data_IF_520321011138
#
_entry.id   IF_520321011138
#
_cell.length_a   1.000
_cell.length_b   1.000
_cell.length_c   1.000
_cell.angle_alpha   90.00
_cell.angle_beta   90.00
_cell.angle_gamma   90.00
#
_symmetry.space_group_name_H-M   'P 1'
#
loop_
_entity.id
_entity.type
_entity.pdbx_description
1 polymer ?
#
# COMPACT_ATOMS: atom_id res chain seq x y z
N UNK A 1 -13.12 -1.17 -28.36
CA UNK A 1 -14.59 -1.46 -28.42
C UNK A 1 -15.49 -0.29 -28.08
N UNK A 2 -16.03 0.25 -29.29
CA UNK A 2 -17.32 1.38 -29.06
C UNK A 2 -18.58 0.56 -29.08
N UNK A 3 -19.06 0.33 -27.28
CA UNK A 3 -20.95 0.07 -27.25
C UNK A 3 -20.84 -0.98 -26.24
N UNK A 4 -19.62 -1.46 -24.97
CA UNK A 4 -19.83 -1.77 -24.05
C UNK A 4 -20.29 -0.57 -22.95
N UNK A 5 -21.32 -0.82 -22.20
CA UNK A 5 -21.81 -0.21 -21.08
C UNK A 5 -20.29 0.11 -20.34
N UNK A 6 -19.76 1.35 -19.51
CA UNK A 6 -18.70 1.02 -18.38
C UNK A 6 -19.36 0.48 -17.36
N UNK A 7 -18.26 -0.78 -17.56
CA UNK A 7 -19.02 -2.03 -16.21
C UNK A 7 -18.63 -1.28 -15.08
N UNK A 8 -17.25 -0.25 -14.44
CA UNK A 8 -17.46 0.23 -13.31
C UNK A 8 -18.69 1.35 -12.69
N UNK A 9 -19.04 1.99 -13.97
CA UNK A 9 -20.14 2.74 -13.97
C UNK A 9 -21.56 2.35 -13.50
N UNK A 10 -21.91 0.85 -14.18
CA UNK A 10 -23.06 0.24 -14.10
C UNK A 10 -23.24 -0.16 -12.51
N UNK A 11 -21.82 -0.58 -12.22
CA UNK A 11 -21.23 -1.16 -11.01
C UNK A 11 -21.94 -0.49 -9.73
N UNK A 12 -21.45 0.77 -9.78
CA UNK A 12 -21.53 1.99 -8.93
C UNK A 12 -22.73 2.62 -9.07
N UNK A 13 -23.47 2.28 -9.69
CA UNK A 13 -25.11 2.89 -9.71
C UNK A 13 -25.95 1.66 -9.68
N UNK A 14 -25.78 0.83 -8.98
CA UNK A 14 -26.49 -0.29 -8.47
C UNK A 14 -25.86 -0.51 -6.72
N UNK A 15 -24.68 -0.51 -6.67
CA UNK A 15 -24.17 -0.34 -5.39
C UNK A 15 -24.53 0.55 -4.93
N UNK A 16 -24.64 2.12 -4.92
CA UNK A 16 -25.14 3.20 -4.28
C UNK A 16 -26.67 2.93 -4.32
N UNK A 17 -27.23 2.42 -5.19
CA UNK A 17 -28.96 1.85 -4.97
C UNK A 17 -28.89 0.92 -3.68
N UNK A 18 -28.29 0.09 -3.68
CA UNK A 18 -27.94 -1.15 -2.57
C UNK A 18 -27.80 -0.34 -1.86
N UNK A 19 -26.91 -0.10 -1.37
CA UNK A 19 -26.48 0.51 0.07
C UNK A 19 -27.50 1.87 0.63
N UNK A 20 -28.40 2.52 -0.61
CA UNK A 20 -29.74 3.48 0.18
C UNK A 20 -30.35 2.93 0.64
N UNK A 21 -31.09 1.37 -0.07
CA UNK A 21 -31.92 0.74 0.26
C UNK A 21 -31.71 0.02 1.90
N UNK A 22 -30.66 -0.30 1.87
CA UNK A 22 -30.32 -0.87 3.03
C UNK A 22 -30.22 0.25 4.34
N UNK A 23 -29.81 1.40 4.15
CA UNK A 23 -29.61 2.35 5.38
C UNK A 23 -31.50 2.75 5.62
N UNK A 24 -32.18 2.55 4.27
CA UNK A 24 -33.40 3.04 4.72
C UNK A 24 -34.63 1.39 5.52
N UNK A 25 -33.46 0.39 5.49
CA UNK A 25 -34.35 -0.65 6.29
C UNK A 25 -33.47 -1.03 7.92
N UNK A 26 -32.89 0.44 8.37
CA UNK A 26 -32.06 0.53 9.38
C UNK A 26 -33.03 0.87 10.40
N UNK A 27 -33.19 0.24 11.14
CA UNK A 27 -34.79 1.19 12.34
C UNK A 27 -34.16 2.29 13.37
N UNK A 28 -35.28 3.52 12.63
CA UNK A 28 -34.68 4.53 13.17
C UNK A 28 -34.24 4.64 14.80
N UNK A 29 -33.98 5.01 15.19
CA UNK A 29 -33.48 4.62 16.70
C UNK A 29 -34.64 6.54 17.02
N UNK A 30 -34.95 5.63 17.87
CA UNK A 30 -36.46 6.04 18.59
C UNK A 30 -35.96 7.21 19.51
N UNK A 31 -35.67 8.53 19.48
CA UNK A 31 -35.29 9.73 20.40
C UNK A 31 -36.20 9.38 21.99
N UNK A 32 -35.78 9.07 23.06
CA UNK A 32 -36.22 9.06 23.96
C UNK A 32 -35.63 10.71 23.99
N UNK A 33 -37.06 11.07 24.79
CA UNK A 33 -36.73 12.51 24.91
C UNK A 33 -36.76 12.92 26.70
N UNK A 34 -35.98 13.37 26.80
CA UNK A 34 -35.62 13.94 28.16
C UNK A 34 -35.59 15.24 28.21
N UNK A 35 -36.88 16.18 28.51
CA UNK A 35 -36.91 17.60 28.94
C UNK A 35 -35.76 17.81 29.69
N UNK A 36 -35.52 19.27 29.52
CA UNK A 36 -34.36 19.93 30.47
C UNK A 36 -35.21 20.88 31.52
N UNK A 37 -34.59 20.98 32.81
CA UNK A 37 -35.32 21.72 33.38
C UNK A 37 -35.12 23.53 32.98
N UNK A 38 -35.97 24.34 33.66
CA UNK A 38 -36.14 25.53 33.39
C UNK A 38 -35.19 26.80 33.93
N UNK A 39 -34.96 27.81 33.61
CA UNK A 39 -35.69 29.25 33.99
C UNK A 39 -34.21 30.44 33.99
N UNK A 40 -34.19 31.86 33.69
CA UNK A 40 -35.53 32.43 33.40
C UNK A 40 -34.72 33.78 32.44
N UNK A 41 -35.44 34.07 32.30
CA UNK A 41 -35.61 35.77 30.90
C UNK A 41 -34.86 36.69 30.36
N UNK A 42 -34.20 37.25 29.25
CA UNK A 42 -34.25 38.45 29.26
C UNK A 42 -34.59 39.30 27.37
N UNK A 43 -35.29 39.99 27.39
CA UNK A 43 -36.16 40.50 26.62
C UNK A 43 -35.27 40.83 25.05
N UNK A 44 -35.88 40.58 24.09
CA UNK A 44 -36.27 42.06 23.14
C UNK A 44 -35.24 42.01 22.35
N UNK A 45 -35.26 41.81 20.66
CA UNK A 45 -35.98 42.51 19.73
C UNK A 45 -36.06 41.79 18.39
N UNK A 46 -37.10 42.45 17.87
CA UNK A 46 -37.19 41.74 16.20
C UNK A 46 -36.47 42.32 15.24
N UNK A 47 -36.24 41.26 14.31
CA UNK A 47 -36.53 41.68 12.81
C UNK A 47 -36.72 40.53 11.76
N UNK A 48 -37.99 40.34 11.03
CA UNK A 48 -38.26 39.55 9.86
C UNK A 48 -37.96 40.43 8.29
N UNK A 49 -37.90 40.16 7.44
CA UNK A 49 -38.45 38.78 6.99
C UNK A 49 -38.00 38.75 5.39
N UNK A 50 -38.82 38.05 4.94
CA UNK A 50 -39.33 37.42 3.70
C UNK A 50 -38.94 36.36 2.98
N UNK A 51 -39.83 34.99 2.47
CA UNK A 51 -40.54 33.58 1.97
C UNK A 51 -39.97 34.21 0.75
N UNK A 52 -39.96 32.99 -0.55
CA UNK A 52 -40.30 32.94 -1.54
C UNK A 52 -40.68 30.97 -2.06
N UNK A 53 -42.00 30.39 -2.39
CA UNK A 53 -42.70 29.48 -2.06
C UNK A 53 -41.59 28.92 -4.21
N UNK A 54 -41.52 27.60 -3.99
CA UNK A 54 -42.19 26.65 -5.32
C UNK A 54 -42.46 25.46 -5.14
N UNK A 55 -43.84 25.39 -5.30
CA UNK A 55 -44.83 24.18 -6.08
C UNK A 55 -44.07 22.75 -5.65
N UNK A 56 -45.30 21.70 -4.73
CA UNK A 56 -45.23 20.27 -5.06
C UNK A 56 -46.23 20.30 -6.25
N UNK A 57 -46.10 19.49 -7.29
CA UNK A 57 -47.06 18.56 -7.85
C UNK A 57 -47.25 17.00 -8.11
N UNK A 58 -48.73 17.15 -7.29
CA UNK A 58 -49.00 15.83 -7.25
C UNK A 58 -49.41 14.94 -8.84
N UNK A 59 -49.67 13.61 -8.77
CA UNK A 59 -50.14 12.67 -9.67
C UNK A 59 -50.45 11.74 -9.28
N UNK A 60 -52.17 11.35 -9.48
CA UNK A 60 -53.00 10.26 -9.04
C UNK A 60 -52.87 9.14 -9.02
N UNK A 61 -53.32 8.43 -8.22
CA UNK A 61 -53.82 6.50 -8.00
C UNK A 61 -54.40 6.05 -8.88
N UNK A 62 -54.04 5.07 -9.54
CA UNK A 62 -54.91 4.36 -10.32
C UNK A 62 -54.44 2.81 -9.87
N UNK A 63 -55.53 1.72 -9.99
CA UNK A 63 -55.50 0.90 -9.27
C UNK A 63 -55.76 -0.45 -9.85
N UNK A 64 -54.68 -1.59 -9.62
CA UNK A 64 -55.44 -2.82 -9.54
C UNK A 64 -54.85 -3.44 -10.97
N UNK A 65 -53.84 -4.21 -11.48
CA UNK A 65 -53.64 -5.76 -12.07
C UNK A 65 -52.83 -6.58 -11.17
N UNK A 66 -53.47 -7.60 -10.52
CA UNK A 66 -52.74 -8.78 -9.84
C UNK A 66 -51.74 -10.14 -10.72
N UNK A 67 -50.73 -9.37 -11.16
CA UNK A 67 -49.96 -10.76 -11.69
C UNK A 67 -49.28 -11.48 -10.28
N UNK A 68 -49.47 -13.23 -10.06
CA UNK A 68 -48.23 -13.58 -9.02
C UNK A 68 -46.98 -13.15 -9.61
N UNK A 69 -46.41 -12.48 -8.63
CA UNK A 69 -45.05 -12.45 -8.29
C UNK A 69 -44.21 -14.02 -8.56
N UNK A 70 -43.41 -14.43 -9.40
CA UNK A 70 -42.71 -15.46 -9.58
C UNK A 70 -41.55 -14.99 -8.76
N UNK A 71 -41.78 -15.63 -7.01
CA UNK A 71 -41.27 -15.85 -6.59
C UNK A 71 -39.42 -16.64 -6.81
N UNK A 72 -38.50 -15.71 -7.64
CA UNK A 72 -37.52 -16.08 -8.10
C UNK A 72 -36.48 -16.86 -6.51
N UNK A 73 -36.68 -17.64 -6.54
CA UNK A 73 -35.66 -18.30 -5.36
C UNK A 73 -34.85 -18.39 -6.06
N UNK A 74 -33.65 -17.56 -6.55
CA UNK A 74 -32.20 -17.47 -6.18
C UNK A 74 -31.74 -17.45 -4.96
N UNK A 75 -31.46 -18.73 -4.58
CA UNK A 75 -31.19 -19.45 -3.13
C UNK A 75 -29.93 -18.31 -3.35
N UNK A 76 -29.84 -17.11 -2.47
CA UNK A 76 -28.77 -16.42 -1.60
C UNK A 76 -27.68 -16.77 -1.49
N UNK A 77 -26.19 -16.50 -2.40
CA UNK A 77 -25.18 -16.93 -1.88
C UNK A 77 -24.65 -16.81 -0.13
N UNK A 78 -24.76 -17.86 0.18
CA UNK A 78 -24.20 -17.38 1.58
C UNK A 78 -22.50 -17.42 2.11
N UNK A 79 -22.12 -16.49 3.19
CA UNK A 79 -20.57 -16.24 2.93
C UNK A 79 -20.32 -17.79 3.45
N UNK A 80 -18.90 -18.11 3.51
CA UNK A 80 -18.19 -18.92 3.94
C UNK A 80 -18.13 -18.60 5.21
N UNK A 81 -17.86 -17.67 5.42
CA UNK A 81 -17.27 -17.06 7.06
C UNK A 81 -18.31 -16.74 7.32
N UNK A 82 -19.50 -16.50 8.19
CA UNK A 82 -20.65 -14.95 8.07
C UNK A 82 -19.57 -14.23 9.32
N UNK A 83 -18.72 -14.48 10.14
CA UNK A 83 -18.43 -13.98 11.01
C UNK A 83 -17.44 -12.90 10.68
N UNK A 84 -17.00 -13.13 9.03
CA UNK A 84 -15.98 -12.13 8.40
C UNK A 84 -16.72 -10.92 7.98
N UNK A 85 -18.05 -11.40 7.04
CA UNK A 85 -19.05 -10.92 6.91
C UNK A 85 -19.80 -9.39 7.81
N UNK A 86 -19.26 -9.84 8.99
CA UNK A 86 -20.07 -9.25 10.37
C UNK A 86 -19.04 -7.95 10.53
N UNK A 87 -17.36 -8.57 10.27
CA UNK A 87 -16.80 -7.17 10.46
C UNK A 87 -16.25 -6.73 9.63
N UNK A 88 -16.50 -6.82 7.93
CA UNK A 88 -16.52 -6.18 6.93
C UNK A 88 -17.09 -5.09 7.03
N UNK A 89 -18.64 -6.01 7.53
CA UNK A 89 -19.56 -4.37 7.73
C UNK A 89 -19.44 -3.50 8.94
N UNK A 90 -18.87 -4.06 10.02
CA UNK A 90 -18.16 -3.09 11.21
C UNK A 90 -17.12 -2.31 11.03
N UNK A 91 -16.49 -2.34 9.94
CA UNK A 91 -15.32 -1.80 9.16
C UNK A 91 -15.62 0.06 9.20
N UNK A 92 -15.08 0.31 10.64
CA UNK A 92 -15.11 2.23 10.66
C UNK A 92 -14.03 2.65 10.63
N UNK A 93 -13.71 3.73 9.76
CA UNK A 93 -12.47 4.28 9.32
C UNK A 93 -12.84 5.61 10.43
N UNK A 94 -13.51 5.95 10.89
CA UNK A 94 -13.39 7.34 12.09
C UNK A 94 -13.95 6.18 13.73
N UNK A 95 -13.75 5.11 13.52
CA UNK A 95 -13.83 4.66 14.75
C UNK A 95 -11.94 4.90 15.64
N UNK A 96 -12.12 4.64 17.02
CA UNK A 96 -10.52 4.77 17.72
C UNK A 96 -10.10 3.03 18.01
N UNK A 97 -9.27 3.08 18.08
CA UNK A 97 -8.68 2.07 18.41
C UNK A 97 -9.07 0.88 19.50
N UNK A 98 -9.91 1.34 20.55
CA UNK A 98 -10.81 1.11 21.24
C UNK A 98 -11.66 0.04 20.77
N UNK A 99 -12.72 1.09 19.94
CA UNK A 99 -14.00 0.33 19.19
C UNK A 99 -13.42 0.05 18.14
N UNK A 100 -12.56 -0.33 17.51
CA UNK A 100 -11.92 -1.67 16.78
C UNK A 100 -11.75 -2.81 17.14
N UNK A 101 -10.87 -2.25 18.90
CA UNK A 101 -10.82 -3.76 19.19
C UNK A 101 -12.08 -4.87 19.83
N UNK A 102 -12.94 -3.42 20.11
CA UNK A 102 -14.71 -3.87 20.20
C UNK A 102 -15.33 -4.91 19.32
N UNK A 103 -15.41 -3.84 18.03
CA UNK A 103 -15.88 -4.59 17.13
C UNK A 103 -15.02 -5.81 16.62
N UNK A 104 -14.38 -6.62 17.19
CA UNK A 104 -13.30 -7.38 16.16
C UNK A 104 -12.40 -7.35 14.80
N UNK A 105 -12.31 -6.02 14.73
CA UNK A 105 -12.04 -5.27 13.28
C UNK A 105 -10.55 -5.29 13.34
N UNK A 106 -9.31 -5.54 14.38
CA UNK A 106 -8.13 -5.19 13.99
C UNK A 106 -7.37 -5.32 13.30
N UNK A 107 -7.87 -6.71 12.88
CA UNK A 107 -7.24 -7.36 11.55
C UNK A 107 -7.63 -6.36 10.30
N UNK A 108 -8.98 -6.27 10.03
CA UNK A 108 -9.36 -5.34 9.07
C UNK A 108 -8.70 -4.05 8.69
N UNK A 109 -8.74 -3.56 10.16
CA UNK A 109 -8.01 -2.21 9.96
C UNK A 109 -6.68 -2.22 9.33
N UNK A 110 -5.55 -3.14 10.41
CA UNK A 110 -4.31 -3.05 10.04
C UNK A 110 -3.72 -3.97 8.36
N UNK A 111 -4.69 -4.49 8.03
CA UNK A 111 -4.60 -4.84 6.69
C UNK A 111 -5.13 -3.73 5.54
N UNK A 112 -5.66 -2.84 5.89
CA UNK A 112 -6.44 -2.01 5.42
C UNK A 112 -5.20 -1.08 5.27
N UNK A 113 -4.52 -0.70 6.43
CA UNK A 113 -3.27 -0.12 6.39
C UNK A 113 -2.34 -0.26 5.55
N UNK A 114 -2.19 -1.59 5.25
CA UNK A 114 -0.82 -1.94 4.47
C UNK A 114 -1.21 -1.97 3.04
N UNK A 115 -2.65 -2.20 2.57
CA UNK A 115 -3.29 -1.84 1.31
C UNK A 115 -3.02 -0.21 0.86
N UNK A 116 -3.39 0.57 1.81
CA UNK A 116 -2.98 1.91 1.23
C UNK A 116 -1.74 2.05 1.18
N UNK A 117 -0.26 1.53 1.91
CA UNK A 117 1.00 1.61 1.92
C UNK A 117 1.39 0.92 0.19
N UNK A 118 0.80 0.14 -0.03
CA UNK A 118 1.06 -1.21 -1.40
C UNK A 118 0.42 -0.96 -2.47
N UNK A 119 -0.65 -0.04 -2.60
CA UNK A 119 -1.15 0.38 -3.19
C UNK A 119 -1.43 2.31 -3.89
N UNK A 120 -0.69 2.96 -3.07
CA UNK A 120 -0.50 4.11 -3.09
C UNK A 120 -2.47 4.76 -2.71
N UNK A 121 -2.26 5.68 -2.10
CA UNK A 121 -4.09 6.59 -1.70
C UNK A 121 -4.48 7.15 -2.63
N UNK A 122 -4.04 7.05 -4.29
CA UNK A 122 -5.34 7.84 -5.36
C UNK A 122 -5.91 6.44 -5.73
N UNK A 123 -5.60 5.35 -5.74
CA UNK A 123 -5.96 4.24 -6.61
C UNK A 123 -7.67 4.37 -6.29
N UNK A 124 -8.47 3.63 -7.43
CA UNK A 124 -9.91 3.66 -6.36
C UNK A 124 -10.46 2.61 -5.89
N UNK A 125 -10.03 2.68 -5.09
CA UNK A 125 -9.98 1.42 -4.24
C UNK A 125 -11.47 0.66 -4.22
N UNK A 126 -12.65 0.75 -4.62
CA UNK A 126 -13.90 0.41 -4.68
C UNK A 126 -14.00 -0.51 -6.42
N UNK A 127 -13.03 0.46 -7.38
CA UNK A 127 -12.84 0.19 -8.65
C UNK A 127 -12.00 -1.33 -8.61
N UNK A 128 -10.92 -1.15 -7.91
CA UNK A 128 -10.25 -2.50 -7.36
C UNK A 128 -11.17 -3.79 -7.29
N UNK A 129 -11.73 -3.62 -6.19
CA UNK A 129 -12.47 -4.87 -5.35
C UNK A 129 -13.85 -4.95 -6.61
N UNK A 130 -14.07 -4.14 -7.43
CA UNK A 130 -15.23 -4.49 -8.49
C UNK A 130 -14.42 -5.26 -9.46
N UNK A 131 -13.61 -4.89 -10.03
CA UNK A 131 -12.99 -5.49 -10.58
C UNK A 131 -12.65 -6.87 -10.70
N UNK A 132 -12.03 -7.22 -9.46
CA UNK A 132 -12.03 -8.62 -8.78
C UNK A 132 -13.26 -9.34 -8.49
N UNK A 133 -14.16 -9.03 -8.22
CA UNK A 133 -15.56 -9.79 -8.44
C UNK A 133 -16.17 -9.77 -9.99
N UNK A 134 -15.80 -9.03 -10.53
CA UNK A 134 -16.59 -9.37 -11.98
C UNK A 134 -16.17 -10.39 -12.67
N UNK A 135 -14.63 -9.98 -13.20
CA UNK A 135 -12.98 -10.87 -13.52
C UNK A 135 -13.10 -11.84 -12.86
N UNK A 136 -13.77 -12.78 -12.23
CA UNK A 136 -13.07 -13.61 -11.20
C UNK A 136 -13.32 -14.64 -12.33
N UNK A 137 -12.67 -15.78 -12.34
CA UNK A 137 -12.24 -16.65 -13.26
C UNK A 137 -12.64 -16.64 -15.10
N UNK A 138 -12.17 -15.03 -15.26
CA UNK A 138 -11.90 -14.86 -16.40
C UNK A 138 -10.60 -15.59 -17.17
N UNK A 139 -10.79 -15.82 -18.08
CA UNK A 139 -9.20 -16.36 -18.53
C UNK A 139 -8.43 -14.79 -18.95
N UNK A 140 -7.42 -14.76 -18.71
CA UNK A 140 -6.31 -13.01 -19.01
C UNK A 140 -6.43 -12.51 -20.06
N UNK A 141 -6.78 -13.38 -21.13
CA UNK A 141 -7.27 -12.82 -22.46
C UNK A 141 -8.85 -11.93 -22.82
N UNK A 142 -9.55 -12.48 -21.65
CA UNK A 142 -10.91 -11.67 -21.79
C UNK A 142 -11.20 -10.70 -21.07
N UNK A 143 -10.05 -10.29 -19.93
CA UNK A 143 -9.90 -9.25 -18.89
C UNK A 143 -9.78 -8.12 -19.94
N UNK A 144 -10.21 -6.64 -19.15
CA UNK A 144 -10.21 -5.33 -19.95
C UNK A 144 -8.81 -4.73 -20.01
N UNK A 145 -7.96 -4.96 -19.07
CA UNK A 145 -6.82 -4.85 -19.17
C UNK A 145 -5.15 -5.80 -19.58
N UNK A 146 -5.46 -7.00 -20.23
CA UNK A 146 -4.98 -7.46 -20.89
C UNK A 146 -4.21 -7.26 -22.25
N UNK A 147 -4.69 -6.00 -22.59
CA UNK A 147 -3.57 -5.32 -24.21
C UNK A 147 -3.63 -4.23 -23.83
N UNK A 148 -4.14 -3.70 -22.78
CA UNK A 148 -3.79 -2.15 -22.41
C UNK A 148 -2.27 -1.56 -22.77
N UNK A 149 -1.93 -0.86 -23.97
CA UNK A 149 -0.97 -0.59 -24.25
C UNK A 149 -0.08 0.66 -23.30
N UNK A 150 -0.95 1.16 -22.41
CA UNK A 150 -0.82 2.34 -21.43
C UNK A 150 -1.59 1.88 -19.51
N UNK A 151 -0.95 2.53 -18.72
CA UNK A 151 -1.28 1.90 -17.65
C UNK A 151 -3.05 2.75 -17.35
N UNK A 152 -3.86 1.91 -17.53
CA UNK A 152 -5.04 2.48 -17.98
C UNK A 152 -5.89 2.13 -16.33
N UNK A 153 -7.43 2.98 -16.31
CA UNK A 153 -7.78 2.64 -14.97
C UNK A 153 -8.37 1.17 -14.52
N UNK A 154 -8.13 -0.06 -15.47
CA UNK A 154 -8.09 -1.36 -15.32
C UNK A 154 -7.33 -2.32 -15.02
N UNK A 155 -6.07 -1.26 -15.93
CA UNK A 155 -4.66 -1.95 -15.31
C UNK A 155 -4.21 -1.84 -13.67
N UNK A 156 -5.05 -0.54 -13.65
CA UNK A 156 -4.53 0.15 -11.88
C UNK A 156 -5.53 -0.71 -11.29
N UNK A 157 -6.69 -1.01 -11.69
CA UNK A 157 -7.74 -2.19 -11.01
C UNK A 157 -7.18 -3.25 -10.48
N UNK A 158 -7.29 -4.07 -11.60
CA UNK A 158 -6.47 -5.18 -11.96
C UNK A 158 -5.04 -5.53 -10.60
N UNK A 159 -4.04 -4.47 -10.74
CA UNK A 159 -3.08 -4.26 -9.80
C UNK A 159 -3.01 -4.31 -8.20
N UNK A 160 -4.13 -3.60 -8.02
CA UNK A 160 -4.46 -2.95 -6.81
C UNK A 160 -5.12 -4.03 -6.04
N UNK A 161 -5.87 -4.86 -6.84
CA UNK A 161 -6.98 -6.03 -6.46
C UNK A 161 -5.87 -6.88 -6.45
N UNK A 162 -4.80 -7.30 -6.75
CA UNK A 162 -3.73 -8.00 -6.62
C UNK A 162 -3.46 -7.71 -5.13
N UNK A 163 -3.43 -6.40 -4.48
CA UNK A 163 -2.85 -5.87 -3.13
C UNK A 163 -3.89 -6.46 -2.12
N UNK A 164 -5.15 -6.15 -2.73
CA UNK A 164 -6.32 -6.25 -1.72
C UNK A 164 -6.12 -8.03 -1.61
N UNK A 165 -5.95 -8.60 -2.70
CA UNK A 165 -6.41 -10.26 -2.48
C UNK A 165 -4.74 -11.11 -1.56
N UNK A 166 -3.83 -10.43 -1.63
CA UNK A 166 -2.75 -10.59 -0.79
C UNK A 166 -2.94 -10.03 0.76
N UNK A 167 -3.72 -9.21 0.61
CA UNK A 167 -3.30 -8.50 2.43
C UNK A 167 -4.71 -8.56 2.90
N UNK A 168 -5.72 -8.64 2.23
CA UNK A 168 -7.28 -8.13 3.22
C UNK A 168 -7.37 -9.84 3.32
N UNK A 169 -8.27 -10.02 4.39
CA UNK A 169 -8.04 -11.10 5.02
C UNK A 169 -9.66 -12.26 4.00
N UNK A 170 -9.19 -13.22 3.91
CA UNK A 170 -10.25 -14.31 3.60
C UNK A 170 -11.14 -13.62 2.28
N UNK A 171 -11.13 -12.49 1.35
CA UNK A 171 -11.28 -11.81 0.51
C UNK A 171 -11.91 -13.11 -0.50
N UNK A 172 -11.10 -13.54 -0.96
CA UNK A 172 -10.56 -14.82 -2.35
C UNK A 172 -12.11 -15.59 -2.16
N UNK A 173 -11.99 -15.65 -0.42
CA UNK A 173 -13.06 -16.89 -0.57
C UNK A 173 -14.89 -16.44 -0.10
N UNK A 174 -14.73 -15.17 -0.25
CA UNK A 174 -16.05 -14.14 -0.08
C UNK A 174 -16.49 -13.50 -1.56
N UNK A 175 -15.58 -14.01 -2.68
CA UNK A 175 -15.86 -12.97 -3.95
C UNK A 175 -17.26 -13.41 -4.67
N UNK A 176 -18.24 -14.13 -4.47
CA UNK A 176 -19.49 -14.58 -4.84
C UNK A 176 -19.95 -14.04 -4.03
N UNK A 177 -20.17 -14.61 -2.73
CA UNK A 177 -20.64 -13.19 -1.84
C UNK A 177 -21.08 -11.87 -2.31
N UNK A 178 -19.64 -11.05 -2.18
CA UNK A 178 -19.79 -9.45 -2.85
C UNK A 178 -20.00 -9.40 -4.14
N UNK A 179 -20.38 -10.07 -4.87
CA UNK A 179 -21.10 -10.20 -6.17
C UNK A 179 -22.77 -10.00 -6.02
N UNK A 180 -22.92 -10.70 -4.99
CA UNK A 180 -24.13 -10.09 -4.60
C UNK A 180 -24.76 -9.26 -3.77
N UNK A 181 -23.60 -8.84 -3.20
CA UNK A 181 -23.56 -7.17 -2.25
C UNK A 181 -22.60 -6.39 -2.32
N UNK A 182 -23.34 -6.04 -3.27
CA UNK A 182 -22.46 -4.50 -4.04
C UNK A 182 -22.32 -2.91 -3.08
N UNK A 183 -22.95 -3.12 -2.22
CA UNK A 183 -22.70 -2.07 -1.16
C UNK A 183 -21.80 -2.19 -0.16
N UNK A 184 -21.50 -3.68 0.09
CA UNK A 184 -20.20 -3.89 0.69
C UNK A 184 -18.90 -3.80 0.29
N UNK A 185 -19.10 -3.78 -1.22
CA UNK A 185 -17.64 -3.34 -1.96
C UNK A 185 -17.45 -1.79 -2.07
N UNK A 186 -18.48 -1.23 -2.11
CA UNK A 186 -18.45 0.23 -1.87
C UNK A 186 -18.30 0.62 -0.20
N UNK A 187 -18.03 -0.24 0.45
CA UNK A 187 -18.44 0.19 1.81
C UNK A 187 -16.93 -0.24 2.06
N UNK A 188 -16.34 -1.74 2.17
CA UNK A 188 -14.79 -1.29 2.02
C UNK A 188 -13.59 -0.88 1.32
N UNK A 189 -14.22 -0.15 -0.02
CA UNK A 189 -13.52 -0.07 -0.56
C UNK A 189 -13.59 1.52 -0.44
N UNK A 190 -14.16 2.50 0.23
CA UNK A 190 -14.28 3.75 0.83
C UNK A 190 -13.71 3.81 2.35
N UNK A 191 -13.55 2.64 2.96
CA UNK A 191 -12.85 2.44 4.06
C UNK A 191 -11.23 2.32 4.46
N UNK A 192 -11.22 1.76 3.00
CA UNK A 192 -9.65 1.33 2.67
C UNK A 192 -8.86 3.36 2.15
N UNK A 193 -9.56 3.53 0.93
CA UNK A 193 -9.69 4.90 0.73
C UNK A 193 -9.35 5.87 1.74
N UNK A 194 -10.17 5.81 3.25
CA UNK A 194 -10.13 7.11 4.23
C UNK A 194 -8.59 6.51 4.95
N UNK A 195 -8.82 5.06 5.32
CA UNK A 195 -7.31 4.38 6.30
C UNK A 195 -6.13 5.05 5.23
N UNK A 196 -6.27 4.62 4.32
CA UNK A 196 -4.82 5.25 3.13
C UNK A 196 -4.32 6.20 3.32
N UNK A 197 -5.53 7.35 3.29
CA UNK A 197 -5.39 9.07 3.77
C UNK A 197 -4.80 9.00 5.40
N UNK A 198 -5.22 8.13 6.58
CA UNK A 198 -4.58 8.40 8.09
C UNK A 198 -3.20 7.64 7.99
N UNK A 199 -2.79 6.56 6.59
CA UNK A 199 -1.68 5.92 6.76
C UNK A 199 -0.43 7.18 5.74
N UNK A 200 -0.86 7.53 5.51
CA UNK A 200 -0.14 8.74 4.75
C UNK A 200 0.33 10.04 5.61
N UNK A 201 -0.70 10.29 6.50
CA UNK A 201 -0.35 11.17 7.65
C UNK A 201 1.06 11.18 8.20
N UNK A 202 0.87 9.88 8.76
CA UNK A 202 1.03 8.92 10.11
C UNK A 202 2.74 8.66 9.77
N UNK A 203 2.77 7.87 7.95
CA UNK A 203 4.14 8.08 7.74
C UNK A 203 4.55 9.47 7.16
N UNK A 204 4.18 10.03 6.94
CA UNK A 204 4.60 11.88 6.64
C UNK A 204 5.38 11.95 7.91
N UNK A 205 4.41 12.04 9.12
CA UNK A 205 5.00 12.34 10.61
C UNK A 205 6.56 11.95 10.86
N UNK A 206 6.69 10.28 10.70
CA UNK A 206 7.85 9.35 10.72
C UNK A 206 8.98 9.94 9.77
N UNK A 207 8.40 10.15 8.78
CA UNK A 207 9.99 10.86 7.78
C UNK A 207 10.07 12.06 7.93
N UNK A 208 9.56 13.15 8.29
CA UNK A 208 9.67 14.50 8.53
C UNK A 208 10.64 14.91 9.45
N UNK A 209 10.62 13.97 10.36
CA UNK A 209 11.09 14.42 11.94
C UNK A 209 12.96 13.65 11.31
N UNK A 210 13.22 12.96 10.73
CA UNK A 210 14.52 12.03 10.61
C UNK A 210 15.28 12.63 8.66
N UNK A 211 14.22 13.55 8.23
CA UNK A 211 14.49 13.46 6.67
C UNK A 211 15.97 13.96 6.87
N UNK A 212 16.00 14.83 7.04
CA UNK A 212 17.47 16.08 6.97
C UNK A 212 18.52 14.48 6.92
N UNK A 213 18.45 13.96 8.33
CA UNK A 213 19.37 13.03 8.85
C UNK A 213 19.78 11.83 8.14
N UNK A 214 18.85 11.25 7.26
CA UNK A 214 18.62 9.86 6.36
C UNK A 214 18.91 10.22 5.02
N UNK A 215 18.92 11.80 4.65
CA UNK A 215 19.48 12.77 3.50
C UNK A 215 21.03 13.04 3.40
N UNK A 216 21.79 12.92 4.67
CA UNK A 216 22.77 13.13 4.91
C UNK A 216 23.06 14.69 4.69
N UNK A 217 22.45 15.55 5.00
CA UNK A 217 22.62 16.85 4.91
C UNK A 217 23.34 17.02 6.39
N UNK A 218 24.18 17.96 5.74
CA UNK A 218 24.64 19.26 7.14
C UNK A 218 23.83 19.74 7.21
N UNK A 219 23.45 20.06 8.73
CA UNK A 219 22.15 21.22 9.28
C UNK A 219 22.47 21.22 10.69
N UNK A 220 23.93 22.00 10.95
CA UNK A 220 24.22 22.42 12.47
C UNK A 220 23.38 23.16 13.69
N UNK A 221 22.31 24.26 12.84
CA UNK A 221 21.52 24.86 13.59
C UNK A 221 19.96 24.10 13.13
N UNK A 222 19.84 22.97 13.21
CA UNK A 222 18.56 22.96 12.73
C UNK A 222 17.46 23.17 11.66
N UNK A 223 18.10 24.13 10.70
CA UNK A 223 17.37 24.96 9.67
C UNK A 223 16.37 24.58 9.10
N UNK A 224 17.18 23.48 8.73
CA UNK A 224 16.30 22.50 7.74
C UNK A 224 15.32 21.50 8.33
N UNK A 225 15.22 21.45 10.16
CA UNK A 225 13.92 20.69 10.93
C UNK A 225 12.95 21.35 10.12
N UNK A 226 13.14 23.12 10.08
CA UNK A 226 11.56 23.90 10.16
C UNK A 226 11.48 23.52 8.18
N UNK A 227 10.14 23.16 8.02
CA UNK A 227 9.63 23.03 6.59
C UNK A 227 9.69 24.23 5.68
N UNK A 228 9.47 25.25 6.08
CA UNK A 228 9.52 26.52 5.40
C UNK A 228 10.98 27.02 4.93
N UNK A 229 11.68 25.87 5.47
CA UNK A 229 13.66 26.37 5.01
C UNK A 229 14.12 25.39 3.91
N UNK A 230 12.89 24.30 3.92
CA UNK A 230 13.25 22.75 2.69
C UNK A 230 12.85 23.26 1.67
N UNK A 231 12.94 22.57 0.42
CA UNK A 231 12.88 22.59 -1.09
C UNK A 231 13.76 23.53 -1.93
N UNK A 232 13.11 24.16 -2.61
CA UNK A 232 13.97 25.27 -3.31
C UNK A 232 14.33 26.39 -2.28
N UNK A 233 13.62 26.57 -1.23
CA UNK A 233 14.33 27.81 -0.11
C UNK A 233 15.16 27.71 0.33
N UNK A 234 16.01 26.27 -0.07
CA UNK A 234 17.31 25.62 0.74
C UNK A 234 17.95 25.18 -0.52
N UNK A 235 19.96 25.36 -1.14
CA UNK A 235 20.31 24.71 -2.21
C UNK A 235 20.53 23.15 -1.57
N UNK A 236 20.77 23.00 -0.52
CA UNK A 236 20.73 20.88 -0.14
C UNK A 236 19.75 20.23 -0.37
N UNK A 237 18.35 20.91 0.11
CA UNK A 237 17.31 20.63 -0.19
C UNK A 237 16.94 20.28 -1.68
N UNK A 238 16.93 21.70 -2.23
CA UNK A 238 16.29 21.64 -3.35
C UNK A 238 16.95 21.03 -4.61
N UNK A 239 18.61 20.27 -3.78
CA UNK A 239 19.59 19.70 -4.97
C UNK A 239 18.74 18.61 -5.10
N UNK A 240 17.86 17.83 -4.14
CA UNK A 240 17.65 16.28 -4.22
C UNK A 240 16.50 16.45 -4.56
N UNK A 241 15.66 17.67 -4.78
CA UNK A 241 14.22 17.67 -5.68
C UNK A 241 14.69 18.25 -7.04
N UNK A 242 15.80 18.38 -7.55
CA UNK A 242 15.95 19.16 -8.71
C UNK A 242 15.80 17.53 -9.74
N UNK A 243 14.91 17.82 -10.43
CA UNK A 243 15.33 17.10 -11.89
C UNK A 243 16.43 17.11 -12.49
N UNK A 244 16.96 15.49 -12.77
CA UNK A 244 17.81 15.29 -13.30
C UNK A 244 18.56 15.90 -14.64
N UNK A 245 17.22 16.14 -15.50
CA UNK A 245 17.91 17.16 -16.66
C UNK A 245 18.48 18.57 -16.06
N UNK A 246 17.93 19.08 -15.05
CA UNK A 246 18.39 20.03 -14.51
C UNK A 246 19.77 20.42 -13.55
N UNK A 247 20.29 19.18 -12.85
CA UNK A 247 21.28 18.73 -11.97
C UNK A 247 22.76 20.03 -12.81
N UNK A 248 23.41 19.63 -13.75
CA UNK A 248 23.70 20.15 -14.23
C UNK A 248 24.19 21.59 -13.85
N UNK A 249 22.87 22.57 -14.41
CA UNK A 249 22.97 23.82 -14.31
C UNK A 249 22.52 24.38 -12.57
N UNK A 250 21.72 23.44 -11.71
CA UNK A 250 22.02 23.30 -10.33
C UNK A 250 23.37 23.58 -9.81
N UNK A 251 24.30 22.67 -9.98
CA UNK A 251 25.64 22.31 -9.36
C UNK A 251 26.32 23.45 -9.85
N UNK A 252 26.21 23.77 -11.14
CA UNK A 252 27.12 25.19 -11.30
C UNK A 252 26.56 26.07 -10.44
N UNK A 253 25.13 26.73 -10.34
CA UNK A 253 24.75 28.10 -9.96
C UNK A 253 23.56 27.72 -8.96
N UNK A 254 23.83 26.44 -7.53
CA UNK A 254 22.67 26.38 -6.90
C UNK A 254 21.52 27.65 -6.29
N UNK A 255 22.08 28.60 -5.77
CA UNK A 255 21.44 29.59 -5.26
C UNK A 255 20.51 30.15 -6.44
N UNK A 256 20.77 30.45 -7.69
CA UNK A 256 20.47 31.03 -8.30
C UNK A 256 19.51 29.99 -9.11
N UNK A 257 19.47 28.47 -9.22
CA UNK A 257 18.78 27.60 -9.87
C UNK A 257 17.29 27.30 -8.79
N UNK A 258 17.54 27.44 -7.85
CA UNK A 258 16.59 27.33 -6.79
C UNK A 258 15.74 28.33 -6.68
N UNK A 259 16.32 30.18 -7.06
CA UNK A 259 15.89 31.19 -7.10
C UNK A 259 14.43 31.05 -8.71
N UNK A 260 14.97 30.01 -9.82
CA UNK A 260 14.31 30.17 -11.00
C UNK A 260 13.42 29.56 -10.74
N UNK A 261 13.44 28.31 -9.78
CA UNK A 261 11.91 26.70 -9.79
C UNK A 261 11.18 28.16 -8.54
N UNK A 262 11.42 28.69 -7.40
CA UNK A 262 11.19 29.45 -6.57
C UNK A 262 10.46 30.22 -7.35
N UNK A 263 10.74 31.22 -8.32
CA UNK A 263 9.82 32.35 -9.06
C UNK A 263 8.81 31.70 -10.55
N UNK A 264 8.97 30.28 -10.77
CA UNK A 264 8.30 29.67 -11.88
C UNK A 264 9.08 29.65 -13.30
N UNK A 265 10.21 30.41 -13.25
CA UNK A 265 10.71 30.86 -14.49
C UNK A 265 11.23 29.03 -14.74
N UNK A 266 11.76 28.29 -14.48
CA UNK A 266 12.07 26.74 -14.32
C UNK A 266 10.28 26.07 -13.94
N UNK A 267 9.62 25.60 -15.07
CA UNK A 267 8.27 24.60 -14.71
C UNK A 267 8.29 23.40 -14.26
N UNK A 268 8.03 23.09 -13.09
CA UNK A 268 8.50 22.09 -12.45
C UNK A 268 7.22 20.97 -12.93
N UNK A 269 7.01 19.93 -13.51
CA UNK A 269 5.71 19.01 -14.13
C UNK A 269 6.00 17.71 -13.26
N UNK A 270 4.82 17.04 -13.59
CA UNK A 270 4.42 15.94 -12.44
C UNK A 270 5.22 14.90 -13.20
N UNK A 271 6.23 14.74 -14.36
CA UNK A 271 6.55 13.96 -14.99
C UNK A 271 8.01 14.44 -14.69
N UNK A 272 8.89 15.12 -14.08
CA UNK A 272 9.91 15.45 -13.66
C UNK A 272 10.17 14.79 -12.12
N UNK A 273 11.14 14.10 -12.53
CA UNK A 273 11.59 13.13 -11.25
C UNK A 273 12.29 13.42 -10.37
N UNK A 274 12.01 13.89 -9.12
CA UNK A 274 13.30 14.07 -8.56
C UNK A 274 14.23 13.49 -8.23
N UNK A 275 15.38 13.76 -8.26
CA UNK A 275 17.04 13.49 -7.93
C UNK A 275 17.40 12.20 -7.22
N UNK A 276 16.66 12.30 -6.02
CA UNK A 276 17.09 11.48 -5.19
C UNK A 276 16.33 9.67 -5.20
N UNK A 277 15.04 10.24 -6.32
CA UNK A 277 15.01 8.75 -7.11
C UNK A 277 16.11 8.05 -7.56
N UNK A 278 16.85 8.62 -8.25
CA UNK A 278 17.77 8.25 -9.07
C UNK A 278 19.20 7.86 -8.66
N UNK A 279 19.98 6.58 -9.07
CA UNK A 279 20.98 6.52 -8.74
C UNK A 279 22.16 7.22 -9.82
N UNK A 280 22.56 8.47 -8.98
CA UNK A 280 23.55 9.31 -10.02
C UNK A 280 24.50 8.79 -10.97
N UNK A 281 25.34 7.94 -10.18
CA UNK A 281 25.98 6.66 -10.78
C UNK A 281 26.10 6.33 -11.65
N UNK A 282 24.60 6.04 -11.69
CA UNK A 282 24.17 4.95 -12.99
C UNK A 282 23.73 5.85 -14.30
N UNK A 283 23.28 7.35 -14.34
CA UNK A 283 22.82 8.62 -14.57
C UNK A 283 23.43 8.31 -15.90
N UNK A 284 22.74 8.30 -17.31
CA UNK A 284 23.58 7.99 -18.77
C UNK A 284 22.20 8.83 -19.06
N UNK A 285 23.29 10.20 -19.72
CA UNK A 285 22.17 11.42 -20.81
C UNK A 285 21.40 9.77 -21.62
N UNK A 286 21.85 9.23 -22.58
CA UNK A 286 21.16 8.25 -23.60
C UNK A 286 20.75 6.98 -23.09
N UNK A 287 20.89 6.72 -21.42
CA UNK A 287 20.03 5.40 -21.11
C UNK A 287 19.22 6.47 -19.34
N UNK A 288 18.37 6.75 -19.66
CA UNK A 288 17.28 7.48 -18.66
C UNK A 288 16.86 6.91 -17.35
N UNK A 289 16.44 5.37 -17.90
CA UNK A 289 16.10 4.08 -17.20
C UNK A 289 17.17 3.47 -16.46
N UNK A 290 18.73 4.13 -16.42
CA UNK A 290 19.91 3.82 -16.08
C UNK A 290 19.89 4.21 -14.51
N UNK A 291 19.68 3.76 -13.20
CA UNK A 291 19.59 4.19 -11.86
C UNK A 291 18.19 4.64 -11.12
N UNK A 292 17.13 4.93 -12.27
CA UNK A 292 16.06 5.56 -11.95
C UNK A 292 15.16 4.57 -11.11
N UNK A 293 14.90 5.09 -10.34
CA UNK A 293 14.15 4.02 -8.62
C UNK A 293 15.03 3.35 -7.97
N UNK A 294 16.47 3.74 -8.70
CA UNK A 294 17.20 3.27 -7.46
C UNK A 294 18.25 3.93 -6.97
N UNK A 295 17.65 4.96 -6.40
CA UNK A 295 18.21 6.36 -5.67
C UNK A 295 19.02 5.67 -4.38
N UNK A 296 19.72 5.69 -3.77
CA UNK A 296 20.24 5.13 -2.37
C UNK A 296 19.45 6.19 -1.20
N UNK A 297 19.07 7.14 -1.43
CA UNK A 297 18.13 8.11 -0.57
C UNK A 297 16.81 7.54 -0.53
N UNK A 298 16.08 7.06 -1.32
CA UNK A 298 15.43 6.61 -1.64
C UNK A 298 14.87 4.86 -0.84
N UNK A 299 15.82 4.26 -0.88
CA UNK A 299 16.33 3.12 -0.02
C UNK A 299 16.37 3.82 1.46
N UNK A 300 16.70 4.56 1.54
CA UNK A 300 16.91 4.89 2.65
C UNK A 300 15.24 5.57 3.07
N UNK A 301 14.60 5.64 2.94
CA UNK A 301 13.40 6.67 3.24
C UNK A 301 12.49 4.78 3.28
N UNK A 302 12.34 4.48 1.98
CA UNK A 302 11.92 3.24 2.13
C UNK A 302 11.76 2.33 3.18
N UNK A 303 13.35 1.75 3.98
CA UNK A 303 13.30 1.16 5.38
C UNK A 303 12.83 2.55 6.27
N UNK A 304 12.87 3.75 6.30
CA UNK A 304 12.77 4.61 7.59
C UNK A 304 11.16 3.90 7.56
N UNK A 305 10.31 3.85 6.51
CA UNK A 305 9.03 3.48 6.72
C UNK A 305 8.60 2.20 6.80
N UNK A 306 8.71 1.39 5.90
CA UNK A 306 8.96 -0.26 6.27
C UNK A 306 9.52 -0.95 7.09
N UNK A 307 10.68 -0.35 7.18
CA UNK A 307 11.63 -1.47 8.02
C UNK A 307 12.14 -1.26 9.73
N UNK A 308 11.99 0.63 10.05
CA UNK A 308 11.71 1.17 10.67
C UNK A 308 13.52 1.61 10.64
N UNK A 309 13.85 2.45 11.82
CA UNK A 309 14.93 3.82 11.94
C UNK A 309 15.78 3.14 12.04
N UNK A 310 16.23 1.78 12.50
CA UNK A 310 17.48 1.45 12.75
C UNK A 310 17.60 0.65 11.76
N UNK A 311 17.11 -0.14 10.69
CA UNK A 311 17.38 -0.33 9.42
C UNK A 311 18.15 0.39 8.15
N UNK A 312 17.77 2.10 8.77
CA UNK A 312 18.51 2.86 7.74
C UNK A 312 20.13 2.81 7.99
N UNK A 313 20.39 2.11 9.62
CA UNK A 313 21.78 2.27 9.56
C UNK A 313 22.68 1.67 9.79
N UNK A 314 21.62 0.45 9.05
CA UNK A 314 22.11 -1.34 9.29
C UNK A 314 22.44 -2.13 10.71
N UNK A 315 21.90 -1.29 12.00
CA UNK A 315 21.46 -1.68 13.14
C UNK A 315 20.38 -2.76 13.71
N UNK A 316 20.87 -3.77 13.80
CA UNK A 316 20.23 -5.31 14.38
C UNK A 316 19.16 -3.87 15.22
N UNK A 317 17.64 -4.07 15.07
CA UNK A 317 16.78 -4.05 15.94
C UNK A 317 16.27 -4.51 16.99
N UNK A 318 17.03 -4.70 18.42
CA UNK A 318 16.85 -5.24 19.56
C UNK A 318 15.95 -5.16 20.47
N UNK A 319 15.07 -3.35 20.79
CA UNK A 319 14.05 -3.21 21.14
C UNK A 319 13.34 -2.51 20.91
N UNK A 320 11.98 -2.70 20.52
CA UNK A 320 11.18 -1.61 19.80
C UNK A 320 9.87 -2.21 19.30
N UNK A 321 9.36 -1.12 18.93
CA UNK A 321 7.85 -1.69 18.07
C UNK A 321 8.33 -2.48 16.75
N UNK A 322 7.39 -3.77 16.49
CA UNK A 322 7.87 -3.98 15.67
C UNK A 322 7.71 -3.27 13.68
N UNK A 323 8.59 -4.23 13.01
CA UNK A 323 8.46 -2.72 11.61
C UNK A 323 7.07 -3.24 10.65
N UNK A 324 6.89 -2.55 10.18
CA UNK A 324 5.62 -2.48 9.21
C UNK A 324 5.83 -3.93 8.29
N UNK A 325 7.24 -3.69 7.78
CA UNK A 325 7.06 -4.84 6.76
C UNK A 325 7.10 -6.60 7.49
N UNK A 326 7.55 -6.35 8.98
CA UNK A 326 7.26 -8.03 9.79
C UNK A 326 5.86 -8.00 10.30
N UNK A 327 5.44 -6.72 10.27
CA UNK A 327 3.84 -7.08 10.87
C UNK A 327 2.87 -7.15 10.17
N UNK A 328 3.23 -7.08 9.26
CA UNK A 328 2.39 -7.51 8.33
C UNK A 328 2.99 -8.43 6.87
N UNK A 329 3.86 -9.18 7.04
CA UNK A 329 4.49 -10.38 6.54
C UNK A 329 4.83 -10.37 5.22
N UNK A 330 5.48 -8.95 5.26
CA UNK A 330 5.98 -8.38 3.83
C UNK A 330 7.56 -9.24 3.55
N UNK A 331 7.53 -9.94 2.09
CA UNK A 331 8.87 -10.78 2.07
C UNK A 331 8.89 -9.93 0.40
N UNK A 332 8.53 -9.06 -0.15
CA UNK A 332 8.53 -8.64 -1.27
C UNK A 332 8.31 -7.10 -1.46
N UNK A 333 8.92 -6.04 -2.23
CA UNK A 333 8.97 -4.62 -2.10
C UNK A 333 7.92 -4.66 -3.86
N UNK A 334 6.83 -4.16 -3.59
CA UNK A 334 6.17 -3.59 -4.97
C UNK A 334 6.15 -2.35 -5.48
N UNK A 335 5.99 -2.14 -7.07
CA UNK A 335 6.42 -0.74 -7.53
C UNK A 335 5.74 0.46 -6.54
N UNK A 336 4.23 0.20 -6.47
CA UNK A 336 2.86 1.16 -5.54
C UNK A 336 3.79 1.73 -4.46
N UNK A 337 4.39 0.79 -3.76
CA UNK A 337 4.95 0.85 -2.16
C UNK A 337 6.37 1.94 -2.56
N UNK A 338 6.97 2.07 -3.81
CA UNK A 338 8.24 2.77 -4.02
C UNK A 338 7.69 4.14 -4.24
N UNK A 339 7.05 4.01 -5.43
CA UNK A 339 5.84 5.18 -5.60
C UNK A 339 5.56 5.97 -4.77
N UNK A 340 5.06 5.30 -3.63
CA UNK A 340 4.12 6.06 -2.50
C UNK A 340 5.46 6.56 -1.65
N UNK A 341 6.18 5.92 -1.14
CA UNK A 341 7.73 6.74 -0.72
C UNK A 341 8.53 7.44 -1.09
N UNK A 342 8.75 7.14 -2.68
CA UNK A 342 8.92 8.58 -3.34
C UNK A 342 8.17 9.95 -3.11
N UNK A 343 6.77 9.72 -3.21
CA UNK A 343 5.88 10.54 -3.36
C UNK A 343 6.05 11.59 -1.83
N UNK A 344 5.60 10.93 -0.71
CA UNK A 344 6.34 11.19 0.25
C UNK A 344 7.47 11.55 0.61
N UNK A 345 8.81 11.55 0.26
CA UNK A 345 9.76 12.36 0.37
C UNK A 345 9.99 13.37 -0.15
N UNK A 346 9.51 13.00 -1.41
CA UNK A 346 9.16 14.55 -2.11
C UNK A 346 8.85 15.80 -1.53
N UNK A 347 7.34 15.51 -0.85
CA UNK A 347 6.37 16.53 -0.07
C UNK A 347 7.01 16.71 0.96
N UNK A 348 7.97 15.93 2.07
CA UNK A 348 8.51 15.86 3.36
C UNK A 348 10.21 16.85 3.08
N UNK A 349 10.18 16.91 1.77
CA UNK A 349 11.98 17.39 1.57
C UNK A 349 11.25 18.95 0.69
N UNK A 350 10.25 19.02 0.57
CA UNK A 350 9.46 20.39 -0.17
C UNK A 350 9.20 21.29 1.38
N UNK A 351 9.33 22.59 0.84
CA UNK A 351 8.65 23.72 2.21
C UNK A 351 7.39 23.67 2.74
N UNK A 352 6.48 22.92 1.72
CA UNK A 352 5.05 22.88 2.79
C UNK A 352 5.37 22.28 4.31
N UNK A 353 4.16 22.97 4.94
CA UNK A 353 4.15 22.20 6.65
C UNK A 353 2.74 21.41 6.35
N UNK A 354 2.04 21.25 5.17
CA UNK A 354 0.54 20.39 4.83
C UNK A 354 0.65 19.29 3.63
N UNK A 355 0.72 18.59 3.71
CA UNK A 355 0.25 17.64 2.41
C UNK A 355 -0.65 18.36 1.36
N UNK A 356 -0.29 18.59 -0.11
CA UNK A 356 -1.23 18.87 -1.28
C UNK A 356 -1.08 18.46 -2.44
N UNK A 357 -1.99 17.74 -2.95
CA UNK A 357 -1.49 16.84 -4.23
C UNK A 357 -1.48 18.09 -5.29
N UNK A 358 -0.49 19.00 -5.06
CA UNK A 358 -0.84 20.00 -6.03
C UNK A 358 0.76 21.56 -5.69
N UNK A 359 1.75 21.43 -6.84
CA UNK A 359 3.16 22.16 -6.29
C UNK A 359 3.01 23.13 -7.47
N UNK A 360 2.62 24.11 -7.39
CA UNK A 360 2.11 25.14 -8.29
C UNK A 360 1.70 24.94 -9.11
N UNK A 361 1.79 24.94 -10.57
CA UNK A 361 0.73 25.40 -11.67
C UNK A 361 0.53 24.02 -12.41
N UNK A 362 1.87 23.16 -12.37
CA UNK A 362 2.14 22.14 -13.27
C UNK A 362 2.39 20.76 -12.97
N UNK A 363 2.44 20.75 -11.17
CA UNK A 363 3.18 19.71 -10.62
C UNK A 363 1.82 19.15 -9.84
N UNK A 364 1.28 17.87 -10.26
CA UNK A 364 0.09 17.02 -9.13
C UNK A 364 0.54 15.76 -8.82
N UNK A 365 0.57 15.43 -7.46
CA UNK A 365 1.25 14.08 -7.03
C UNK A 365 0.00 12.90 -7.50
N UNK A 366 -1.48 12.92 -7.86
CA UNK A 366 -1.65 11.65 -9.29
C UNK A 366 -1.20 11.56 -10.25
N UNK A 367 -0.67 12.36 -11.09
CA UNK A 367 -0.04 12.24 -12.36
C UNK A 367 1.41 12.04 -12.34
N UNK A 368 2.13 12.28 -11.12
CA UNK A 368 3.34 11.54 -10.57
C UNK A 368 3.09 10.45 -10.39
N UNK A 369 2.56 9.91 -9.57
CA UNK A 369 2.07 8.34 -9.40
C UNK A 369 1.85 7.51 -10.69
N UNK A 370 1.10 8.61 -11.24
CA UNK A 370 0.22 7.44 -12.49
C UNK A 370 1.54 7.54 -13.72
N UNK A 371 2.61 8.48 -13.89
CA UNK A 371 3.77 8.38 -14.86
C UNK A 371 4.62 7.44 -14.73
N UNK A 372 5.17 6.99 -13.02
CA UNK A 372 6.07 6.20 -12.60
C UNK A 372 4.91 4.45 -12.60
N UNK A 373 3.89 4.48 -12.65
CA UNK A 373 2.81 3.23 -12.85
C UNK A 373 3.47 3.00 -14.34
N UNK A 374 2.89 4.27 -15.36
CA UNK A 374 2.80 3.86 -17.06
C UNK A 374 4.14 3.54 -17.53
N UNK A 375 5.56 3.72 -16.79
CA UNK A 375 6.26 3.72 -17.17
C UNK A 375 6.99 1.89 -16.86
N UNK A 376 5.99 1.49 -15.72
CA UNK A 376 6.70 0.60 -15.12
C UNK A 376 5.61 -0.23 -16.12
N UNK A 377 4.76 0.02 -16.38
CA UNK A 377 3.27 -1.08 -17.15
C UNK A 377 4.29 -0.99 -18.87
N UNK A 378 4.79 0.13 -19.31
CA UNK A 378 5.58 0.20 -20.99
C UNK A 378 6.49 -0.71 -20.82
N UNK A 379 7.22 -0.86 -19.49
CA UNK A 379 8.72 -1.20 -19.25
C UNK A 379 8.67 -2.67 -18.51
N UNK A 380 8.05 -3.96 -18.75
CA UNK A 380 8.02 -5.02 -17.68
C UNK A 380 9.02 -5.86 -17.34
N UNK A 381 10.46 -5.65 -18.36
CA UNK A 381 11.31 -5.89 -18.07
C UNK A 381 12.55 -5.34 -17.11
N UNK A 382 12.47 -3.77 -17.10
CA UNK A 382 13.03 -2.63 -16.25
C UNK A 382 12.29 -3.07 -14.91
N UNK A 383 10.95 -2.85 -14.81
CA UNK A 383 10.14 -3.37 -13.68
C UNK A 383 10.62 -4.12 -12.59
N UNK A 384 10.39 -5.75 -14.08
CA UNK A 384 11.16 -6.82 -12.99
C UNK A 384 12.39 -6.91 -12.20
N UNK A 385 13.42 -6.48 -12.93
CA UNK A 385 14.56 -5.88 -12.43
C UNK A 385 14.66 -5.28 -11.65
N UNK A 386 13.88 -3.91 -11.67
CA UNK A 386 14.06 -3.12 -10.69
C UNK A 386 13.60 -3.29 -9.25
N UNK A 387 12.17 -4.44 -9.24
CA UNK A 387 11.86 -5.16 -7.84
C UNK A 387 12.82 -6.03 -7.77
N UNK A 388 13.56 -6.88 -8.40
CA UNK A 388 14.21 -7.80 -7.87
C UNK A 388 15.50 -7.19 -6.98
N UNK A 389 16.17 -6.00 -7.38
CA UNK A 389 17.19 -5.08 -7.08
C UNK A 389 16.57 -4.42 -5.26
N UNK A 390 15.32 -4.09 -5.60
CA UNK A 390 14.94 -3.40 -4.22
C UNK A 390 14.51 -4.77 -3.24
N UNK A 391 13.63 -5.69 -3.78
CA UNK A 391 13.79 -6.91 -2.76
C UNK A 391 15.27 -7.43 -2.43
N UNK A 392 16.49 -7.55 -2.69
CA UNK A 392 18.04 -7.74 -2.35
C UNK A 392 18.27 -6.30 -1.69
N UNK A 393 18.22 -5.45 -1.70
CA UNK A 393 18.27 -3.70 -0.73
C UNK A 393 17.58 -4.51 0.24
N UNK A 394 16.20 -4.56 0.61
CA UNK A 394 15.61 -4.15 2.10
C UNK A 394 15.07 -5.50 2.52
N UNK A 395 14.98 -6.56 2.23
CA UNK A 395 14.96 -8.15 2.58
C UNK A 395 15.97 -8.91 2.43
N UNK A 396 17.24 -8.54 1.89
CA UNK A 396 18.48 -9.59 2.25
C UNK A 396 18.31 -10.85 1.37
N UNK A 397 17.36 -11.23 0.37
CA UNK A 397 17.49 -12.10 -0.27
C UNK A 397 18.21 -12.20 -1.58
N UNK A 398 19.52 -12.66 -1.05
CA UNK A 398 21.06 -12.97 -1.38
C UNK A 398 20.33 -14.68 -1.77
N UNK A 399 20.62 -15.50 -3.41
CA UNK A 399 20.96 -16.86 -3.32
C UNK A 399 21.83 -17.19 -2.88
N UNK A 400 22.79 -16.34 -2.35
CA UNK A 400 23.83 -17.33 -1.52
C UNK A 400 23.93 -16.43 0.16
N UNK A 401 23.60 -17.17 1.18
CA UNK A 401 24.30 -17.56 2.28
C UNK A 401 23.78 -18.39 3.40
N UNK A 402 23.62 -19.30 3.10
CA UNK A 402 23.08 -20.29 4.37
C UNK A 402 23.95 -20.87 4.83
N UNK A 403 25.32 -21.28 3.56
CA UNK A 403 26.80 -21.82 3.54
C UNK A 403 27.67 -21.37 4.31
N UNK A 404 27.88 -20.46 4.60
CA UNK A 404 29.13 -19.44 4.99
C UNK A 404 28.84 -19.14 6.48
N UNK A 405 27.43 -18.34 6.37
CA UNK A 405 26.51 -18.52 7.68
C UNK A 405 26.39 -19.92 8.34
N UNK A 406 26.30 -21.23 7.84
CA UNK A 406 26.10 -21.71 8.66
C UNK A 406 27.79 -22.70 8.84
N UNK A 407 28.56 -22.15 7.72
CA UNK A 407 30.03 -22.54 8.12
C UNK A 407 30.68 -21.75 9.59
N UNK A 408 30.47 -20.49 9.22
CA UNK A 408 31.09 -19.53 10.51
C UNK A 408 29.80 -20.22 12.04
N UNK A 409 28.88 -20.62 11.97
CA UNK A 409 28.00 -21.43 12.91
C UNK A 409 28.64 -22.84 13.57
N UNK A 410 29.52 -23.33 12.58
CA UNK A 410 30.05 -24.78 12.79
C UNK A 410 31.32 -24.49 13.29
N UNK A 411 32.44 -22.82 13.12
CA UNK A 411 33.08 -22.69 13.43
C UNK A 411 32.80 -22.29 15.12
N UNK A 412 32.07 -21.73 15.56
CA UNK A 412 31.82 -21.24 16.49
C UNK A 412 32.13 -22.07 18.06
N UNK A 413 32.41 -21.51 18.99
CA UNK A 413 33.12 -22.54 20.07
C UNK A 413 31.98 -23.24 20.52
N UNK A 414 31.20 -23.04 20.44
CA UNK A 414 30.10 -24.05 20.87
C UNK A 414 30.06 -25.70 20.28
N UNK A 415 30.15 -25.26 18.38
CA UNK A 415 30.40 -26.53 17.92
C UNK A 415 32.35 -26.97 18.00
N UNK A 416 32.76 -26.13 18.11
CA UNK A 416 34.12 -26.49 18.32
C UNK A 416 34.34 -27.36 19.74
N UNK A 417 33.67 -27.40 20.35
CA UNK A 417 33.24 -27.72 22.07
C UNK A 417 32.84 -29.64 21.83
N UNK A 418 31.76 -29.20 20.86
CA UNK A 418 30.66 -30.56 20.84
C UNK A 418 31.32 -31.36 20.05
N UNK A 419 32.42 -31.08 18.72
CA UNK A 419 33.00 -31.58 18.19
C UNK A 419 34.36 -32.37 19.17
N UNK A 420 35.18 -31.74 19.74
CA UNK A 420 35.98 -32.03 20.54
C UNK A 420 35.38 -33.22 21.34
N UNK A 421 34.39 -33.19 22.24
CA UNK A 421 34.03 -33.93 23.63
C UNK A 421 33.63 -35.17 22.41
N UNK A 422 32.66 -35.10 21.70
CA UNK A 422 32.61 -36.62 20.69
C UNK A 422 34.10 -37.10 19.97
N UNK A 423 34.56 -36.49 19.75
CA UNK A 423 35.99 -37.34 19.20
C UNK A 423 36.86 -37.79 20.41
N UNK A 424 36.58 -37.26 21.58
CA UNK A 424 37.33 -37.69 22.91
C UNK A 424 36.49 -38.86 23.05
N UNK A 425 35.12 -38.91 23.26
CA UNK A 425 34.35 -40.26 23.52
C UNK A 425 34.10 -41.29 22.74
N UNK A 426 34.63 -41.01 21.17
CA UNK A 426 34.66 -41.62 19.89
C UNK A 426 36.33 -42.67 20.25
N UNK A 427 37.11 -41.23 20.93
CA UNK A 427 38.31 -42.43 21.12
C UNK A 427 38.75 -43.18 22.53
N UNK A 428 37.37 -43.27 23.27
CA UNK A 428 37.08 -43.96 24.67
C UNK A 428 36.92 -45.67 24.56
N UNK A 429 35.95 -45.61 22.66
CA UNK A 429 35.45 -46.97 22.33
C UNK A 429 36.91 -47.87 21.69
N UNK A 430 37.51 -49.06 22.50
CA UNK A 430 37.97 -49.93 21.69
C UNK A 430 37.63 -50.81 21.61
N UNK A 431 37.64 -50.85 19.70
CA UNK A 431 37.13 -51.68 18.65
C UNK A 431 37.66 -53.12 19.13
N UNK A 432 36.01 -53.71 19.78
CA UNK A 432 35.58 -55.09 19.91
C UNK A 432 35.85 -55.95 18.49
N UNK A 433 37.22 -56.47 18.29
CA UNK A 433 37.10 -57.32 17.03
C UNK A 433 36.60 -58.55 17.02
N UNK A 434 34.79 -58.91 16.48
CA UNK A 434 34.61 -60.39 15.89
C UNK A 434 35.35 -60.72 14.85
N UNK A 435 35.66 -62.30 15.02
CA UNK A 435 36.33 -63.02 13.79
C UNK A 435 35.71 -62.94 12.27
N UNK A 436 36.13 -63.10 11.29
CA UNK A 436 35.89 -63.33 10.35
C UNK A 436 36.22 -64.97 9.99
N UNK A 437 34.79 -65.40 9.50
CA UNK A 437 35.18 -66.99 9.25
C UNK A 437 33.82 -66.66 7.95
N UNK A 438 34.04 -66.82 6.58
CA UNK A 438 34.15 -67.53 5.73
C UNK A 438 33.26 -67.91 4.66
N UNK A 439 33.24 -67.40 3.40
CA UNK A 439 32.41 -67.67 2.22
C UNK A 439 33.01 -69.07 1.58
N UNK A 440 32.58 -69.93 1.61
CA UNK A 440 32.74 -71.01 0.40
C UNK A 440 31.35 -71.08 -0.20
N UNK A 441 31.40 -70.89 -1.62
CA UNK A 441 30.03 -71.04 -3.03
C UNK A 441 30.19 -72.46 -2.99
N UNK A 442 29.52 -72.54 -3.85
CA UNK A 442 29.15 -73.95 -4.89
C UNK A 442 28.30 -75.37 -4.57
N UNK A 443 27.15 -75.52 -4.61
CA UNK A 443 26.60 -76.01 -5.83
C UNK A 443 24.98 -75.72 -5.98
N UNK A 444 24.53 -76.02 -7.39
CA UNK A 444 23.24 -75.86 -7.83
C UNK A 444 22.66 -77.71 -7.72
N UNK A 445 21.38 -77.54 -8.22
CA UNK A 445 20.23 -77.74 -7.62
C UNK A 445 19.85 -79.45 -8.07
N UNK A 446 18.51 -79.63 -7.77
CA UNK A 446 17.61 -80.53 -7.96
C UNK A 446 17.24 -81.65 -7.04
N UNK A 447 15.61 -81.88 -6.92
CA UNK A 447 14.63 -82.90 -6.99
C UNK A 447 14.63 -83.60 -5.35
N UNK A 448 13.40 -83.24 -4.74
CA UNK A 448 12.64 -83.99 -5.17
C UNK A 448 10.98 -83.33 -4.00
#
# INVERSE_FOLDING_TARGET
MPGQPNWYRAFKSRAKKAAAAQALQAPSATSVSGDPPATPPTAATSEEPMASQSKRKRSRKDVDDSQPELVDTTTSVQPKNPGWVIQAWSCNATANEEAHRSSGVEQMYDTARQIGRCSTEYPDQTRALTYGVIFRGFDPENRPDYIAEYYSEDVEARMVYLVWARYFPELEDHLEYLAENPALILHLGNYVKTIAGKVRSDDLGRLNHDIVTYSRLEDPNDILQRHFNRGFQDPRTGRLLCPVRYLKEFEAKPAHTCFLFKDHHYKLFSYDFPSFMSDLSLADPDDREAGFLRGPLLVSYYKAIFCGRSSVYGKGSSRGQQSVAVKYGMTEVNIHSIAYVALLARSVLGSDAVWRDRDGKHWQAPSFVHAVMDLAHKSPSWKQATTMWWNKQVFGTEDDDDSETERELQESDYYKIIAQRTARNASLIPALELPAEEFQAIEQPSDT
#
